data_IF_333486475720
#
_entry.id   IF_333486475720
#
_cell.length_a   1.000
_cell.length_b   1.000
_cell.length_c   1.000
_cell.angle_alpha   90.00
_cell.angle_beta   90.00
_cell.angle_gamma   90.00
#
_symmetry.space_group_name_H-M   'P 1'
#
loop_
_entity.id
_entity.type
_entity.pdbx_description
1 polymer ?
#
# COMPACT_ATOMS: atom_id res chain seq x y z
N UNK A 1 12.55 5.83 -12.25
CA UNK A 1 12.37 5.58 -11.17
C UNK A 1 12.44 7.00 -10.23
N UNK A 2 11.14 6.96 -9.72
CA UNK A 2 10.49 8.03 -9.24
C UNK A 2 9.06 8.44 -9.24
N UNK A 3 8.42 9.36 -9.35
CA UNK A 3 6.37 8.94 -9.50
C UNK A 3 6.33 9.56 -10.72
N UNK A 4 5.08 8.44 -11.29
CA UNK A 4 4.32 8.95 -12.12
C UNK A 4 3.21 9.04 -12.13
N UNK A 5 2.13 9.48 -12.63
CA UNK A 5 0.91 9.55 -12.50
C UNK A 5 0.01 8.74 -13.72
N UNK A 6 -0.88 7.96 -12.92
CA UNK A 6 -2.22 7.03 -13.58
C UNK A 6 -3.41 7.05 -13.51
N UNK A 7 -3.88 7.30 -13.85
CA UNK A 7 -5.36 8.27 -13.84
C UNK A 7 -4.95 9.87 -13.20
N UNK A 8 -6.16 9.98 -12.12
CA UNK A 8 -6.15 10.95 -11.03
C UNK A 8 -4.84 10.51 -10.01
N UNK A 9 -4.34 9.40 -9.88
CA UNK A 9 -3.59 8.76 -8.92
C UNK A 9 -2.12 9.15 -9.05
N UNK A 10 -1.01 9.62 -8.19
CA UNK A 10 0.32 9.32 -8.31
C UNK A 10 0.40 7.75 -7.51
N UNK A 11 1.78 7.13 -8.84
CA UNK A 11 2.57 5.87 -8.40
C UNK A 11 3.89 6.61 -7.67
N UNK A 12 4.90 5.58 -6.91
CA UNK A 12 6.04 5.91 -6.42
C UNK A 12 6.53 4.30 -6.85
N UNK A 13 7.69 4.39 -7.55
CA UNK A 13 8.84 3.10 -8.37
C UNK A 13 10.10 3.21 -7.59
N UNK A 14 10.51 3.00 -6.95
CA UNK A 14 12.73 3.00 -6.87
C UNK A 14 12.50 1.55 -6.00
N UNK A 15 14.20 1.64 -6.15
CA UNK A 15 14.77 0.31 -5.81
C UNK A 15 15.39 1.08 -4.92
N UNK A 16 15.97 0.06 -3.94
CA UNK A 16 16.97 -0.05 -2.55
C UNK A 16 17.62 -1.29 -2.29
N UNK A 17 18.74 -1.46 -2.18
CA UNK A 17 19.47 -2.80 -1.99
C UNK A 17 18.95 -4.09 -2.96
N UNK A 18 18.67 -3.65 -4.49
CA UNK A 18 18.16 -4.90 -5.24
C UNK A 18 16.34 -5.22 -4.92
N UNK A 19 15.53 -4.60 -4.29
CA UNK A 19 14.45 -4.63 -3.92
C UNK A 19 13.76 -3.54 -3.99
N UNK A 20 12.17 -4.02 -5.08
CA UNK A 20 11.75 -2.87 -5.57
C UNK A 20 10.44 -2.27 -4.60
N UNK A 21 10.57 -1.02 -4.54
CA UNK A 21 9.56 -0.62 -3.69
C UNK A 21 8.13 0.21 -5.04
N UNK A 22 7.30 -0.09 -5.15
CA UNK A 22 6.13 0.15 -5.75
C UNK A 22 4.90 0.76 -5.13
N UNK A 23 4.27 1.48 -4.85
CA UNK A 23 3.08 2.11 -3.74
C UNK A 23 2.16 3.01 -4.66
N UNK A 24 0.83 3.26 -4.92
CA UNK A 24 0.06 4.10 -4.77
C UNK A 24 -0.39 5.20 -3.75
N UNK A 25 -0.11 5.93 -3.83
CA UNK A 25 0.41 7.52 -3.43
C UNK A 25 -1.22 7.58 -3.24
N UNK A 26 -1.58 7.79 -4.88
CA UNK A 26 -3.45 8.12 -5.04
C UNK A 26 -3.39 9.94 -5.32
N UNK A 27 -4.40 10.27 -5.15
CA UNK A 27 -4.45 11.28 -5.99
C UNK A 27 -4.47 12.87 -5.02
N UNK A 28 -2.87 13.20 -5.16
CA UNK A 28 -2.38 14.27 -4.54
C UNK A 28 -1.93 15.69 -5.80
N UNK A 29 -1.40 16.44 -5.26
CA UNK A 29 -0.65 16.85 -6.07
C UNK A 29 0.58 16.79 -6.25
N UNK A 30 1.71 16.81 -7.47
CA UNK A 30 2.83 16.21 -7.99
C UNK A 30 3.70 17.15 -7.12
N UNK A 31 3.62 17.90 -5.81
CA UNK A 31 4.61 18.44 -5.21
C UNK A 31 4.67 17.45 -3.99
N UNK A 32 2.94 16.80 -3.58
CA UNK A 32 3.00 16.18 -2.24
C UNK A 32 3.72 15.22 -2.72
N UNK A 33 3.57 14.01 -3.92
CA UNK A 33 3.87 13.32 -4.23
C UNK A 33 5.58 12.92 -4.52
N UNK A 34 5.97 14.08 -5.00
CA UNK A 34 7.30 14.08 -4.65
C UNK A 34 7.90 14.21 -3.35
N UNK A 35 7.22 14.92 -2.45
CA UNK A 35 7.85 14.67 -0.80
C UNK A 35 7.57 13.30 -0.24
N UNK A 36 6.47 12.37 -0.38
CA UNK A 36 6.28 11.24 -0.47
C UNK A 36 7.41 10.32 -0.61
N UNK A 37 7.85 10.05 -2.18
CA UNK A 37 8.86 9.86 -2.26
C UNK A 37 10.11 10.03 -1.49
N UNK A 38 10.47 10.99 -1.21
CA UNK A 38 12.02 11.22 -0.76
C UNK A 38 11.78 10.61 1.01
N UNK A 39 10.09 10.66 1.07
CA UNK A 39 10.28 10.12 3.07
C UNK A 39 10.33 8.99 2.75
N UNK A 40 9.33 8.16 1.84
CA UNK A 40 9.41 6.44 1.59
C UNK A 40 10.94 6.48 1.95
N UNK A 41 11.89 6.64 0.70
CA UNK A 41 13.16 6.67 0.44
C UNK A 41 14.41 7.22 1.96
N UNK A 42 13.54 7.59 2.57
CA UNK A 42 14.29 7.67 4.34
C UNK A 42 13.95 6.11 4.94
N UNK A 43 12.49 5.99 5.01
CA UNK A 43 12.03 4.90 6.28
C UNK A 43 12.56 3.59 5.22
N UNK A 44 12.71 3.53 3.98
CA UNK A 44 13.62 2.26 3.75
C UNK A 44 15.19 2.28 4.17
N UNK A 45 15.81 3.63 4.15
CA UNK A 45 17.24 3.55 4.08
C UNK A 45 17.38 3.16 6.20
N UNK A 46 16.19 3.97 6.94
CA UNK A 46 16.04 3.88 8.05
C UNK A 46 15.51 2.17 8.83
N UNK A 47 15.17 1.73 7.54
CA UNK A 47 14.56 -0.19 7.71
C UNK A 47 13.41 0.09 8.45
N UNK A 48 12.66 1.23 8.29
CA UNK A 48 11.40 1.20 8.42
C UNK A 48 10.24 0.99 8.19
N UNK A 49 10.35 1.24 6.36
CA UNK A 49 9.53 0.84 5.26
C UNK A 49 9.38 -0.70 4.84
N UNK A 50 8.52 -1.05 5.17
CA UNK A 50 8.31 -2.97 4.76
C UNK A 50 7.45 -2.54 3.88
N UNK A 51 7.56 -2.90 2.10
CA UNK A 51 6.17 -2.75 1.72
C UNK A 51 5.02 -4.35 1.54
N UNK A 52 5.84 -5.09 2.72
CA UNK A 52 5.56 -6.64 2.59
C UNK A 52 5.23 -6.79 3.79
N UNK A 53 4.25 -5.23 4.59
CA UNK A 53 3.24 -5.84 5.06
C UNK A 53 1.97 -6.25 4.09
N UNK A 54 1.98 -7.62 4.05
CA UNK A 54 1.13 -8.07 3.41
C UNK A 54 0.10 -8.08 4.01
N UNK A 55 -0.95 -7.20 3.49
CA UNK A 55 -2.67 -7.09 3.47
C UNK A 55 -2.98 -8.63 3.84
N UNK A 56 -3.40 -8.80 5.45
CA UNK A 56 -3.33 -9.84 6.26
C UNK A 56 -5.10 -10.44 5.15
N UNK A 57 -5.07 -10.64 4.02
CA UNK A 57 -6.16 -11.27 3.68
C UNK A 57 -6.68 -12.30 4.67
N UNK A 58 -7.72 -12.05 5.11
CA UNK A 58 -8.41 -13.53 5.77
C UNK A 58 -8.27 -14.36 4.68
N UNK A 59 -7.99 -15.65 5.37
CA UNK A 59 -8.68 -17.01 4.81
C UNK A 59 -10.17 -17.24 4.36
N UNK A 60 -10.21 -17.73 3.55
CA UNK A 60 -11.80 -17.69 2.32
C UNK A 60 -12.90 -18.23 4.07
N UNK A 61 -12.18 -19.19 4.92
CA UNK A 61 -13.07 -19.71 5.94
C UNK A 61 -12.95 -18.52 6.93
N UNK A 62 -11.94 -17.83 7.34
CA UNK A 62 -11.84 -16.93 8.16
C UNK A 62 -13.40 -15.72 7.81
N UNK A 63 -13.36 -15.37 6.58
CA UNK A 63 -14.57 -14.76 6.00
C UNK A 63 -16.25 -15.37 6.39
N UNK A 64 -15.93 -16.67 5.95
CA UNK A 64 -17.07 -17.34 6.01
C UNK A 64 -17.80 -17.54 7.38
N UNK A 65 -17.07 -17.54 8.33
CA UNK A 65 -17.75 -17.22 9.65
C UNK A 65 -18.49 -16.05 9.91
N UNK A 66 -17.47 -14.41 9.80
CA UNK A 66 -18.24 -13.46 9.68
C UNK A 66 -19.63 -13.70 9.35
N UNK A 67 -19.57 -14.04 7.42
CA UNK A 67 -20.73 -14.15 7.05
C UNK A 67 -21.95 -14.74 7.77
N UNK A 68 -21.64 -16.13 7.74
CA UNK A 68 -22.90 -16.81 8.84
C UNK A 68 -23.21 -16.46 10.22
N UNK A 69 -22.32 -15.49 10.81
CA UNK A 69 -22.59 -14.58 12.51
C UNK A 69 -23.70 -13.58 11.76
N UNK A 70 -23.38 -12.61 10.56
CA UNK A 70 -24.23 -11.82 10.30
C UNK A 70 -25.14 -11.86 9.85
N UNK A 71 -25.36 -13.50 8.81
CA UNK A 71 -26.95 -14.06 8.30
C UNK A 71 -27.85 -14.19 9.37
N UNK A 72 -27.55 -14.97 10.63
CA UNK A 72 -28.39 -15.31 11.74
C UNK A 72 -28.24 -14.86 12.50
N UNK A 73 -28.00 -13.54 12.84
CA UNK A 73 -28.35 -12.52 13.39
C UNK A 73 -29.29 -11.38 12.72
N UNK A 74 -29.86 -11.56 11.47
CA UNK A 74 -30.88 -11.61 10.40
C UNK A 74 -32.54 -11.83 10.77
N UNK A 75 -32.48 -13.30 11.35
CA UNK A 75 -33.18 -14.20 11.18
C UNK A 75 -34.01 -14.13 12.85
#
# INVERSE_FOLDING_TARGET
MGIYKKGKSWYINFYYQGQRYQECIGPVSKTVAKEILVKRKAEVIEGRYDINQAKVTPLFEAFLDQYLETFSSMT
#
